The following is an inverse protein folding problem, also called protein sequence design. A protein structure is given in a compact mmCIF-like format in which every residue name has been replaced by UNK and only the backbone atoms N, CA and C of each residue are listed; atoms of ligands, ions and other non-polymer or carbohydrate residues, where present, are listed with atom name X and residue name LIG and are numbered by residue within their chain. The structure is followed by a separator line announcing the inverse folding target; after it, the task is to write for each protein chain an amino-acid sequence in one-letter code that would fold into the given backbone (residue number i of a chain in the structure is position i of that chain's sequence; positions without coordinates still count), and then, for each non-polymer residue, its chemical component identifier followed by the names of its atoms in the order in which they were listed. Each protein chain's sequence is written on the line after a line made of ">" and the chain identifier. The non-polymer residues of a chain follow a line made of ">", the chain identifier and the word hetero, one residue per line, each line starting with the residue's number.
data_IF_309854638807
#
_entry.id   IF_309854638807
#
_cell.length_a   1.000
_cell.length_b   1.000
_cell.length_c   1.000
_cell.angle_alpha   90.00
_cell.angle_beta   90.00
_cell.angle_gamma   90.00
#
_symmetry.space_group_name_H-M   'P 1'
#
loop_
_entity.id
_entity.type
_entity.pdbx_description
1 polymer ?
#
# COMPACT_ATOMS: atom_id res chain seq x y z
N UNK A 1 -24.21 -10.29 14.89
CA UNK A 1 -23.38 -8.45 14.60
C UNK A 1 -24.20 -8.01 14.19
N UNK A 2 -24.20 -6.66 14.96
CA UNK A 2 -24.76 -5.51 14.25
C UNK A 2 -24.29 -4.54 13.21
N UNK A 3 -23.18 -5.58 12.93
CA UNK A 3 -22.40 -4.86 11.78
C UNK A 3 -22.94 -4.48 10.51
N UNK A 4 -23.49 -4.90 10.00
CA UNK A 4 -24.36 -5.08 8.82
C UNK A 4 -25.15 -3.60 8.20
N UNK A 5 -25.71 -3.17 9.33
CA UNK A 5 -26.74 -1.98 9.44
C UNK A 5 -25.83 -0.47 9.23
N UNK A 6 -24.78 -0.96 10.17
CA UNK A 6 -23.59 0.38 9.74
C UNK A 6 -22.83 0.32 8.98
N UNK A 7 -22.53 -0.96 8.25
CA UNK A 7 -22.05 -1.12 7.29
C UNK A 7 -22.07 0.03 6.16
N UNK A 8 -23.54 0.28 5.81
CA UNK A 8 -24.15 1.30 4.61
C UNK A 8 -23.25 2.40 5.67
N UNK A 9 -23.79 2.59 6.37
CA UNK A 9 -23.54 3.94 6.72
C UNK A 9 -21.82 4.23 7.02
N UNK A 10 -21.19 3.20 6.74
CA UNK A 10 -19.60 3.48 7.05
C UNK A 10 -19.13 3.24 5.32
N UNK A 11 -19.75 2.88 4.49
CA UNK A 11 -19.35 3.22 3.40
C UNK A 11 -19.20 4.27 2.48
N UNK A 12 -21.45 5.36 3.22
CA UNK A 12 -20.91 6.29 2.77
C UNK A 12 -20.20 7.27 3.20
N UNK A 13 -19.52 7.08 4.58
CA UNK A 13 -18.60 7.95 5.11
C UNK A 13 -17.21 7.90 4.67
N UNK A 14 -16.82 6.37 3.89
CA UNK A 14 -15.36 6.46 3.31
C UNK A 14 -15.68 7.05 2.12
N UNK A 15 -16.52 7.47 1.23
CA UNK A 15 -16.92 7.94 0.15
C UNK A 15 -17.02 9.25 0.09
N UNK A 16 -18.09 9.72 0.76
CA UNK A 16 -19.31 11.12 0.79
C UNK A 16 -18.33 11.82 1.70
N UNK A 17 -17.69 11.26 2.89
CA UNK A 17 -17.58 12.71 3.93
C UNK A 17 -15.56 12.54 3.45
N UNK A 18 -15.30 12.38 2.42
CA UNK A 18 -13.79 12.52 1.96
C UNK A 18 -13.71 13.84 1.61
N UNK A 19 -12.70 14.54 2.23
CA UNK A 19 -11.99 15.67 1.85
C UNK A 19 -11.34 15.08 0.55
N UNK A 20 -10.41 16.39 -0.38
CA UNK A 20 -9.95 16.57 -1.82
C UNK A 20 -8.53 15.19 -1.40
N UNK A 21 -8.07 15.52 -0.13
CA UNK A 21 -6.78 14.62 0.06
C UNK A 21 -7.28 13.91 0.21
N UNK A 22 -8.15 12.96 0.67
CA UNK A 22 -8.84 11.53 0.96
C UNK A 22 -9.21 11.03 -0.30
N UNK A 23 -9.70 11.88 -1.51
CA UNK A 23 -10.52 11.38 -2.32
C UNK A 23 -8.90 11.66 -3.19
N UNK A 24 -7.67 12.51 -3.09
CA UNK A 24 -6.23 11.75 -3.74
C UNK A 24 -5.89 10.31 -2.89
N UNK A 25 -6.39 9.80 -1.98
CA UNK A 25 -5.84 8.39 -1.64
C UNK A 25 -6.18 7.50 -2.60
N UNK A 26 -7.15 7.75 -3.31
CA UNK A 26 -7.66 6.59 -4.65
C UNK A 26 -6.90 6.85 -5.95
N UNK A 27 -5.63 8.38 -6.24
CA UNK A 27 -5.36 7.94 -6.90
C UNK A 27 -4.22 7.16 -7.31
N UNK A 28 -3.66 7.08 -8.52
CA UNK A 28 -2.76 5.73 -8.74
C UNK A 28 -1.76 6.68 -9.31
N UNK A 29 -0.20 6.26 -8.64
CA UNK A 29 1.09 7.23 -8.72
C UNK A 29 1.93 6.45 -8.80
N UNK A 30 2.70 6.52 -9.95
CA UNK A 30 3.79 5.81 -10.61
C UNK A 30 5.16 6.52 -10.03
N UNK A 31 5.69 5.14 -9.17
CA UNK A 31 7.09 5.57 -8.76
C UNK A 31 8.27 4.80 -9.02
N UNK A 32 9.48 5.50 -9.73
CA UNK A 32 10.54 4.71 -9.79
C UNK A 32 11.55 4.11 -9.09
N UNK A 33 11.88 3.10 -8.70
CA UNK A 33 12.97 2.66 -8.36
C UNK A 33 13.89 1.78 -8.52
N UNK A 34 15.82 1.55 -8.36
CA UNK A 34 16.30 1.07 -8.57
C UNK A 34 16.79 -0.18 -7.52
N UNK A 35 16.22 -1.34 -8.03
CA UNK A 35 16.17 -2.69 -7.14
C UNK A 35 17.26 -3.20 -7.87
N UNK A 36 18.13 -3.82 -7.26
CA UNK A 36 19.46 -4.63 -7.81
C UNK A 36 20.23 -4.04 -9.24
N UNK A 37 19.91 -2.58 -9.54
CA UNK A 37 20.64 -1.91 -10.39
C UNK A 37 19.34 -1.72 -11.22
N UNK A 38 18.81 -2.92 -11.51
CA UNK A 38 17.69 -2.47 -12.57
C UNK A 38 16.25 -1.31 -12.45
N UNK A 39 16.32 -0.21 -13.28
CA UNK A 39 15.09 0.52 -13.04
C UNK A 39 13.80 0.07 -12.75
N UNK A 40 12.99 0.23 -11.95
CA UNK A 40 11.27 0.06 -12.04
C UNK A 40 11.02 0.19 -11.69
N UNK A 41 9.56 0.31 -12.31
CA UNK A 41 8.66 1.52 -11.96
C UNK A 41 7.43 0.60 -11.93
N UNK A 42 6.77 1.64 -10.89
CA UNK A 42 5.62 0.56 -10.17
C UNK A 42 4.27 1.70 -9.85
N UNK A 43 3.39 1.23 -10.14
CA UNK A 43 1.81 1.91 -10.21
C UNK A 43 1.16 1.18 -8.86
N UNK A 44 0.77 2.35 -8.11
CA UNK A 44 -0.26 1.70 -6.86
C UNK A 44 -1.25 3.08 -6.62
N UNK A 45 -2.04 3.01 -5.84
CA UNK A 45 -2.78 3.97 -5.58
C UNK A 45 -2.07 4.98 -4.03
N UNK A 46 -2.55 6.16 -3.53
CA UNK A 46 -1.54 6.85 -3.18
C UNK A 46 -1.57 6.26 -1.64
N UNK A 47 -3.14 5.61 -1.48
CA UNK A 47 -3.26 4.64 -0.07
C UNK A 47 -2.14 3.84 0.37
N UNK A 48 -1.96 3.29 -0.69
CA UNK A 48 -1.12 2.12 -0.28
C UNK A 48 0.43 2.76 -0.33
N UNK A 49 0.87 3.68 -1.02
CA UNK A 49 2.06 4.68 -1.26
C UNK A 49 2.34 4.88 0.36
N UNK A 50 1.10 5.62 0.57
CA UNK A 50 1.44 5.85 2.17
C UNK A 50 1.29 4.82 3.34
N UNK A 51 1.39 3.73 3.03
CA UNK A 51 1.28 2.61 3.90
C UNK A 51 2.72 1.77 3.81
N UNK A 52 3.31 2.15 2.98
CA UNK A 52 4.31 1.24 2.43
C UNK A 52 5.25 2.75 3.10
N UNK A 53 4.88 3.99 2.90
CA UNK A 53 6.09 5.10 3.63
C UNK A 53 5.88 4.93 4.73
N UNK A 54 4.97 4.52 5.82
CA UNK A 54 5.00 4.71 7.13
C UNK A 54 5.46 3.40 7.75
N UNK A 55 5.51 2.00 7.20
CA UNK A 55 6.29 0.77 6.94
C UNK A 55 7.54 0.83 7.14
N UNK A 56 8.12 1.59 6.07
CA UNK A 56 9.93 2.34 5.86
C UNK A 56 10.03 2.93 7.27
N UNK A 57 9.23 3.97 7.45
CA UNK A 57 9.61 4.60 8.60
C UNK A 57 9.45 4.12 9.99
N UNK A 58 8.59 2.98 10.39
CA UNK A 58 8.61 2.30 11.38
C UNK A 58 9.93 1.17 11.86
N UNK A 59 10.46 0.63 10.60
CA UNK A 59 11.66 -0.53 10.58
C UNK A 59 12.73 0.42 10.47
N UNK A 60 12.57 1.92 10.13
CA UNK A 60 14.21 2.47 10.14
C UNK A 60 14.74 2.28 8.89
N UNK A 61 14.23 2.34 7.27
CA UNK A 61 14.83 2.15 6.44
C UNK A 61 14.36 3.06 4.86
N UNK A 62 14.72 3.15 3.98
CA UNK A 62 14.20 4.64 3.19
C UNK A 62 13.53 3.13 2.13
N UNK A 63 12.11 3.97 1.53
CA UNK A 63 11.12 2.69 1.10
C UNK A 63 11.81 2.41 -0.23
N UNK A 64 13.04 2.78 -0.60
CA UNK A 64 13.23 2.23 -1.77
C UNK A 64 14.34 0.85 -1.42
N UNK A 65 14.52 0.87 -0.17
CA UNK A 65 15.34 -0.46 0.67
C UNK A 65 14.18 -1.29 0.72
N UNK A 66 12.79 -0.96 1.56
CA UNK A 66 11.99 -1.59 2.14
C UNK A 66 11.08 -1.86 0.22
N UNK A 67 11.77 -1.47 -0.63
CA UNK A 67 10.82 -1.83 -1.68
C UNK A 67 11.54 -3.20 -2.22
N UNK A 68 12.85 -2.72 -2.14
CA UNK A 68 14.03 -4.03 -2.48
C UNK A 68 13.44 -5.59 -1.91
N UNK A 69 13.77 -5.31 -0.47
CA UNK A 69 13.41 -6.36 0.78
C UNK A 69 12.01 -7.15 0.03
N UNK A 70 10.91 -6.08 0.11
CA UNK A 70 9.56 -6.81 -0.17
C UNK A 70 9.84 -8.11 -1.76
N UNK A 71 10.49 -7.32 -2.62
CA UNK A 71 11.03 -7.73 -3.76
C UNK A 71 11.34 -8.89 -3.92
N UNK A 72 12.68 -8.86 -3.30
CA UNK A 72 13.19 -10.41 -2.85
C UNK A 72 12.52 -11.24 -1.83
N UNK A 73 12.04 -10.77 -1.38
CA UNK A 73 10.82 -12.11 -0.58
C UNK A 73 9.49 -12.36 -1.49
N UNK A 74 8.99 -11.52 -2.45
CA UNK A 74 8.18 -12.11 -3.32
C UNK A 74 8.66 -12.36 -4.52
N UNK A 75 10.12 -12.81 -4.73
CA UNK A 75 10.71 -13.22 -5.60
C UNK A 75 9.58 -14.17 -6.42
N UNK A 76 9.65 -15.81 -5.44
CA UNK A 76 9.46 -17.12 -5.43
C UNK A 76 8.13 -16.59 -5.57
N UNK A 77 7.04 -15.86 -5.77
CA UNK A 77 5.80 -15.30 -5.63
C UNK A 77 5.49 -15.73 -7.55
N UNK A 78 6.15 -14.36 -7.59
CA UNK A 78 6.58 -13.82 -9.26
C UNK A 78 6.52 -13.01 -8.86
N UNK A 79 7.55 -12.17 -9.71
CA UNK A 79 8.38 -11.06 -9.97
C UNK A 79 7.60 -10.24 -10.92
N UNK A 80 6.65 -10.37 -11.86
CA UNK A 80 5.57 -9.47 -12.72
C UNK A 80 4.51 -9.38 -11.93
N UNK A 81 4.58 -9.83 -10.44
CA UNK A 81 3.33 -9.07 -9.47
C UNK A 81 3.34 -8.09 -8.49
N UNK A 82 5.00 -8.10 -8.83
CA UNK A 82 5.17 -6.83 -7.78
C UNK A 82 4.28 -5.77 -6.87
N UNK A 83 3.80 -5.14 -7.74
CA UNK A 83 2.77 -4.06 -7.81
C UNK A 83 1.33 -4.83 -6.63
N UNK A 84 1.02 -6.16 -7.31
CA UNK A 84 0.18 -7.10 -5.98
C UNK A 84 1.07 -7.21 -5.00
N UNK A 85 2.24 -7.76 -4.89
CA UNK A 85 2.82 -8.05 -3.61
C UNK A 85 2.73 -6.75 -2.72
N UNK A 86 2.96 -5.72 -3.35
CA UNK A 86 2.86 -4.80 -2.08
C UNK A 86 1.63 -4.22 -1.65
N UNK A 87 0.98 -4.54 -2.31
CA UNK A 87 -0.84 -3.84 -2.09
C UNK A 87 -1.22 -5.30 -1.14
N UNK A 88 -0.68 -6.45 -0.97
CA UNK A 88 -0.92 -7.72 -0.08
C UNK A 88 -0.27 -7.22 1.03
N UNK A 89 0.73 -6.87 0.89
CA UNK A 89 1.83 -6.90 2.11
C UNK A 89 1.11 -5.57 3.07
N UNK A 90 0.46 -4.26 2.41
CA UNK A 90 0.37 -3.10 2.87
C UNK A 90 -1.24 -3.79 3.67
N UNK A 91 -2.07 -4.64 3.16
CA UNK A 91 -2.88 -5.10 3.98
C UNK A 91 -3.03 -6.43 5.04
N UNK A 92 -1.78 -6.93 4.85
CA UNK A 92 -1.26 -7.70 6.11
C UNK A 92 -0.76 -6.59 7.17
N UNK A 93 0.01 -5.86 7.04
CA UNK A 93 0.62 -4.86 7.92
C UNK A 93 -0.78 -4.37 8.77
N UNK A 94 -1.72 -3.26 7.93
CA UNK A 94 -2.97 -2.95 8.41
C UNK A 94 -3.42 -4.00 9.19
N UNK A 95 -3.79 -4.74 9.23
CA UNK A 95 -4.43 -6.11 9.76
C UNK A 95 -3.59 -6.58 11.45
N UNK A 96 -2.75 -6.36 10.89
CA UNK A 96 -1.88 -7.15 12.05
C UNK A 96 -1.75 -5.92 13.05
N UNK A 97 -1.16 -4.82 12.64
CA UNK A 97 -0.90 -3.52 13.41
C UNK A 97 -1.30 -2.58 14.01
N UNK A 98 -3.12 -2.64 13.44
CA UNK A 98 -3.96 -1.60 13.63
C UNK A 98 -4.92 -2.46 14.33
N UNK A 99 -4.78 -3.40 14.60
CA UNK A 99 -5.71 -4.01 15.13
C UNK A 99 -6.40 -3.93 16.35
#
# INVERSE_FOLDING_TARGET
>A
MAIYIENKDMLDEMFNACSTEQIEEFASQKRSFRIHRHSTTIRLERAFWNVLEFIAENRGVSLPRLIEIIHDQCIVANDKNLASCLRVICLKYVNIYTD
#
